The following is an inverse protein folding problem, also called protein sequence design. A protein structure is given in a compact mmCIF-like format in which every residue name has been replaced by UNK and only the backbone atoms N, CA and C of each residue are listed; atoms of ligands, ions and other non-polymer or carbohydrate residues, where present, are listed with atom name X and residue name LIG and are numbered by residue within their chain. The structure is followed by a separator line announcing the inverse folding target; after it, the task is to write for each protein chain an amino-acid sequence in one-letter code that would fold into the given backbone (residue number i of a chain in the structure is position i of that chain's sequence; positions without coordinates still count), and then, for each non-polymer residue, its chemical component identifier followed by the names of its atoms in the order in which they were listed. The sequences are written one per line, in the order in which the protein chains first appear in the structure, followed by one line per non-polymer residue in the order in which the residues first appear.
data_IF_338409969440
#
_entry.id   IF_338409969440
#
_cell.length_a   1.000
_cell.length_b   1.000
_cell.length_c   1.000
_cell.angle_alpha   90.00
_cell.angle_beta   90.00
_cell.angle_gamma   90.00
#
_symmetry.space_group_name_H-M   'P 1'
#
loop_
_entity.id
_entity.type
_entity.pdbx_description
1 polymer ?
#
# COMPACT_ATOMS: atom_id res chain seq x y z
N UNK A 1 -18.09 21.25 -21.84
CA UNK A 1 -17.00 21.06 -21.51
C UNK A 1 -16.20 21.80 -20.30
N UNK A 2 -16.81 22.23 -19.61
CA UNK A 2 -16.41 23.28 -18.83
C UNK A 2 -15.37 22.92 -17.59
N UNK A 3 -15.59 22.08 -16.88
CA UNK A 3 -15.21 21.48 -16.19
C UNK A 3 -13.73 20.50 -16.84
N UNK A 4 -14.11 19.55 -17.65
CA UNK A 4 -12.61 19.41 -18.17
C UNK A 4 -11.42 20.24 -18.57
N UNK A 5 -12.00 21.25 -19.13
CA UNK A 5 -11.11 22.52 -19.65
C UNK A 5 -10.71 22.61 -18.44
N UNK A 6 -10.98 23.30 -17.12
CA UNK A 6 -10.66 23.61 -15.89
C UNK A 6 -9.47 22.56 -15.39
N UNK A 7 -10.25 21.13 -15.52
CA UNK A 7 -8.94 20.25 -14.92
C UNK A 7 -7.81 20.38 -15.80
N UNK A 8 -7.66 20.12 -17.33
CA UNK A 8 -6.86 20.72 -17.88
C UNK A 8 -5.99 21.50 -17.74
N UNK A 9 -6.24 22.59 -17.67
CA UNK A 9 -5.29 23.99 -17.51
C UNK A 9 -4.94 23.63 -16.06
N UNK A 10 -5.53 23.29 -14.88
CA UNK A 10 -4.33 22.93 -13.64
C UNK A 10 -3.74 22.10 -13.53
N UNK A 11 -3.86 20.87 -14.43
CA UNK A 11 -3.19 19.68 -14.78
C UNK A 11 -1.63 20.41 -15.32
N UNK A 12 -1.72 21.12 -16.59
CA UNK A 12 -1.04 21.74 -17.13
C UNK A 12 -0.10 22.75 -16.86
N UNK A 13 -0.82 23.86 -15.78
CA UNK A 13 0.11 25.10 -15.12
C UNK A 13 1.34 23.78 -13.98
N UNK A 14 1.09 22.38 -13.75
CA UNK A 14 2.16 22.00 -13.44
C UNK A 14 2.87 20.57 -14.15
N UNK A 15 2.25 20.57 -14.77
CA UNK A 15 2.72 19.02 -16.13
C UNK A 15 2.55 19.74 -17.38
N UNK A 16 4.06 20.41 -18.12
CA UNK A 16 3.88 21.05 -19.43
C UNK A 16 3.50 19.60 -20.11
N UNK A 17 2.43 20.13 -21.19
CA UNK A 17 1.71 19.44 -22.36
C UNK A 17 3.04 18.39 -23.09
N UNK A 18 4.17 18.34 -23.57
CA UNK A 18 4.95 17.90 -24.18
C UNK A 18 5.09 16.75 -23.66
N UNK A 19 5.46 16.61 -21.72
CA UNK A 19 6.16 15.90 -20.96
C UNK A 19 4.54 14.97 -20.90
N UNK A 20 3.60 15.46 -20.66
CA UNK A 20 2.53 14.38 -20.34
C UNK A 20 2.28 13.65 -22.14
N UNK A 21 2.67 14.18 -22.97
CA UNK A 21 2.25 13.46 -24.33
C UNK A 21 3.42 12.90 -24.61
N UNK A 22 4.78 12.73 -24.03
CA UNK A 22 5.43 11.26 -23.26
C UNK A 22 4.69 10.05 -23.03
N UNK A 23 3.67 9.75 -22.48
CA UNK A 23 3.56 9.07 -21.88
C UNK A 23 1.53 8.59 -22.65
N UNK A 24 1.41 7.01 -22.56
CA UNK A 24 0.55 6.63 -22.56
C UNK A 24 -0.55 6.58 -21.81
N UNK A 25 -1.97 6.41 -22.14
CA UNK A 25 -2.69 6.53 -21.13
C UNK A 25 -2.92 5.78 -19.91
N UNK A 26 -2.38 4.08 -19.35
CA UNK A 26 -1.62 3.27 -19.19
C UNK A 26 -0.29 3.87 -17.99
N UNK A 27 0.10 4.40 -18.51
CA UNK A 27 1.58 4.52 -17.99
C UNK A 27 1.26 5.82 -17.27
N UNK A 28 0.56 6.61 -17.66
CA UNK A 28 -0.33 8.17 -16.62
C UNK A 28 -0.92 7.92 -15.72
N UNK A 29 -1.81 6.39 -15.48
CA UNK A 29 -2.55 5.74 -14.79
C UNK A 29 -1.82 5.38 -13.72
N UNK A 30 -0.64 4.45 -13.79
CA UNK A 30 0.18 3.92 -13.49
C UNK A 30 0.96 4.56 -12.46
N UNK A 31 1.47 5.44 -13.54
CA UNK A 31 2.11 7.08 -12.48
C UNK A 31 1.41 7.54 -11.48
N UNK A 32 0.28 8.03 -12.01
CA UNK A 32 -0.41 8.70 -10.91
C UNK A 32 -1.05 7.91 -9.63
N UNK A 33 -1.74 6.68 -10.15
CA UNK A 33 -2.91 5.58 -9.21
C UNK A 33 -1.86 4.95 -8.85
N UNK A 34 -0.73 4.75 -9.44
CA UNK A 34 -0.19 3.37 -8.81
C UNK A 34 -0.56 1.93 -9.36
N UNK A 35 0.01 0.78 -9.28
CA UNK A 35 0.27 -0.51 -9.93
C UNK A 35 -1.34 -1.00 -9.17
N UNK A 36 -2.46 -1.64 -10.15
CA UNK A 36 -3.63 -1.75 -9.87
C UNK A 36 -3.37 -3.27 -8.92
N UNK A 37 -2.57 -3.99 -9.15
CA UNK A 37 -2.16 -5.41 -8.47
C UNK A 37 -1.28 -5.81 -7.49
N UNK A 38 -1.53 -6.30 -6.06
CA UNK A 38 -0.37 -6.10 -5.46
C UNK A 38 -0.01 -7.75 -5.10
N UNK A 39 0.85 -8.06 -5.88
CA UNK A 39 1.59 -10.19 -6.00
C UNK A 39 2.69 -10.08 -4.96
N UNK A 40 2.05 -11.11 -3.95
CA UNK A 40 2.92 -10.75 -2.62
C UNK A 40 4.62 -10.51 -2.68
N UNK A 41 5.09 -10.81 -3.85
CA UNK A 41 6.81 -10.29 -4.09
C UNK A 41 7.10 -8.72 -3.67
N UNK A 42 6.24 -8.38 -4.72
CA UNK A 42 6.42 -6.95 -4.81
C UNK A 42 5.96 -6.21 -3.45
N UNK A 43 4.82 -6.91 -2.80
CA UNK A 43 4.66 -6.52 -1.08
C UNK A 43 5.43 -6.34 -0.36
N UNK A 44 6.40 -7.84 -0.65
CA UNK A 44 7.85 -7.37 0.47
C UNK A 44 8.86 -7.05 0.10
N UNK A 45 8.93 -6.45 -1.15
CA UNK A 45 9.89 -5.57 -1.52
C UNK A 45 10.04 -4.52 -1.23
N UNK A 46 8.04 -3.71 -1.09
CA UNK A 46 7.81 -2.54 -0.25
C UNK A 46 7.66 -2.44 1.34
N UNK A 47 7.98 -3.71 1.50
CA UNK A 47 7.98 -3.71 3.18
C UNK A 47 9.09 -3.90 3.62
N UNK A 48 9.13 -3.07 4.77
CA UNK A 48 10.15 -3.12 6.10
C UNK A 48 9.57 -4.47 7.13
N UNK A 49 9.95 -5.15 7.29
CA UNK A 49 9.64 -6.13 8.48
C UNK A 49 10.57 -6.38 10.07
N UNK A 50 10.22 -6.17 10.94
CA UNK A 50 10.89 -5.69 12.32
C UNK A 50 10.19 -6.99 13.09
N UNK A 51 10.76 -6.63 14.31
CA UNK A 51 10.88 -8.19 15.33
C UNK A 51 10.72 -9.71 15.37
N UNK A 52 9.27 -10.53 15.89
CA UNK A 52 9.65 -11.43 15.73
C UNK A 52 9.32 -11.93 14.19
N UNK A 53 10.53 -12.97 14.11
CA UNK A 53 10.47 -13.76 12.52
C UNK A 53 9.33 -14.56 12.58
N UNK A 54 8.64 -15.61 13.54
CA UNK A 54 8.18 -16.61 13.82
C UNK A 54 6.44 -15.87 13.55
N UNK A 55 6.44 -14.53 13.56
CA UNK A 55 4.60 -13.36 13.34
C UNK A 55 5.20 -13.23 11.96
N UNK A 56 5.71 -12.86 11.73
CA UNK A 56 6.62 -12.80 10.62
C UNK A 56 6.24 -13.49 9.42
N UNK A 57 6.42 -14.41 9.72
CA UNK A 57 5.99 -15.75 8.79
C UNK A 57 4.65 -16.38 9.14
N UNK A 58 3.74 -15.74 9.54
CA UNK A 58 2.47 -16.08 10.16
C UNK A 58 1.72 -15.34 9.22
N UNK A 59 2.35 -13.96 9.23
CA UNK A 59 1.71 -12.76 8.96
C UNK A 59 1.33 -12.87 7.30
N UNK A 60 2.99 -13.11 6.79
CA UNK A 60 3.43 -13.22 5.32
C UNK A 60 2.38 -14.15 4.51
N UNK A 61 2.13 -15.67 5.58
CA UNK A 61 1.03 -16.19 5.30
C UNK A 61 -0.28 -15.95 5.10
N UNK A 62 -0.55 -15.40 6.24
CA UNK A 62 -2.18 -15.02 6.06
C UNK A 62 -2.01 -13.75 4.96
N UNK A 63 -1.36 -13.37 4.85
CA UNK A 63 -1.40 -12.28 3.68
C UNK A 63 -1.50 -12.84 1.90
N UNK A 64 -0.74 -14.04 1.76
CA UNK A 64 -0.86 -14.80 0.70
C UNK A 64 -2.10 -15.30 0.66
N UNK A 65 -2.93 -15.57 1.46
CA UNK A 65 -4.34 -16.57 1.22
C UNK A 65 -5.12 -14.70 0.99
N UNK A 66 -4.88 -13.91 1.21
CA UNK A 66 -6.03 -12.76 1.05
C UNK A 66 -6.30 -12.31 -0.89
N UNK A 67 -7.45 -11.85 -0.93
CA UNK A 67 -7.83 -11.85 -2.05
C UNK A 67 -7.32 -10.09 -2.73
N UNK A 68 -7.22 -10.21 -3.90
CA UNK A 68 -6.61 -8.84 -4.24
C UNK A 68 -7.14 -7.78 -3.68
N UNK A 69 -8.31 -7.65 -3.58
CA UNK A 69 -9.28 -6.55 -2.49
C UNK A 69 -8.96 -6.20 -1.09
N UNK A 70 -8.75 -7.55 -0.75
CA UNK A 70 -7.96 -7.66 0.59
C UNK A 70 -6.92 -6.92 1.00
N UNK A 71 -5.84 -7.53 -0.07
CA UNK A 71 -4.36 -7.04 0.18
C UNK A 71 -4.72 -5.62 0.23
N UNK A 72 -5.27 -4.69 -0.57
CA UNK A 72 -5.73 -3.30 -1.15
C UNK A 72 -6.04 -2.69 0.19
N UNK A 73 -7.11 -3.54 0.82
CA UNK A 73 -7.80 -2.77 2.00
C UNK A 73 -6.64 -2.80 3.26
N UNK A 74 -5.92 -4.21 3.45
CA UNK A 74 -4.21 -3.71 4.22
C UNK A 74 -3.86 -2.40 4.13
N UNK A 75 -3.59 -2.29 2.84
CA UNK A 75 -2.76 -1.43 2.70
C UNK A 75 -3.11 0.08 2.79
N UNK A 76 -4.77 0.00 2.50
CA UNK A 76 -5.16 1.34 3.13
C UNK A 76 -5.18 1.51 4.34
N UNK A 77 -5.30 0.69 5.19
CA UNK A 77 -5.38 0.69 6.63
C UNK A 77 -4.66 1.28 7.15
N UNK A 78 -2.95 0.83 6.79
CA UNK A 78 -1.60 1.12 6.78
C UNK A 78 -1.11 2.63 6.33
N UNK A 79 -1.63 2.59 4.95
CA UNK A 79 -1.15 3.56 4.27
C UNK A 79 -1.87 5.00 3.91
N UNK A 80 -3.12 4.82 4.16
CA UNK A 80 -3.96 5.54 3.14
C UNK A 80 -4.27 4.62 1.61
N UNK A 81 -3.23 4.72 1.09
CA UNK A 81 -3.69 4.34 -0.30
C UNK A 81 -3.62 3.03 -0.51
N UNK A 82 -4.51 2.54 -1.60
CA UNK A 82 -4.74 1.24 -2.56
C UNK A 82 -3.46 0.73 -3.19
N UNK A 83 -2.68 1.45 -3.68
CA UNK A 83 -1.94 0.90 -4.95
C UNK A 83 -0.80 0.81 -4.06
N UNK A 84 0.26 -0.24 -4.79
CA UNK A 84 1.27 0.06 -4.98
C UNK A 84 2.13 0.99 -6.25
N UNK A 85 3.19 1.59 -6.11
CA UNK A 85 4.26 1.57 -5.02
C UNK A 85 4.01 2.33 -3.67
N UNK A 86 3.73 1.86 -2.25
CA UNK A 86 4.16 2.47 -0.97
C UNK A 86 4.84 2.07 -0.27
N UNK A 87 5.53 2.28 0.57
CA UNK A 87 6.39 2.08 1.50
C UNK A 87 5.84 2.00 2.93
N UNK A 88 6.05 0.97 3.48
CA UNK A 88 5.49 0.52 5.15
C UNK A 88 6.62 -0.17 5.69
N UNK A 89 6.43 -0.19 7.05
CA UNK A 89 7.51 -1.02 7.81
C UNK A 89 6.05 -1.77 8.38
N UNK A 90 5.71 -3.10 9.05
CA UNK A 90 5.91 -3.74 9.69
C UNK A 90 6.45 -4.47 11.37
N UNK A 91 5.73 -4.18 12.25
CA UNK A 91 6.32 -4.42 13.37
C UNK A 91 5.87 -5.64 14.41
N UNK A 92 6.53 -6.38 14.58
CA UNK A 92 5.69 -7.75 15.18
C UNK A 92 6.29 -7.93 17.16
N UNK A 93 5.42 -8.63 17.49
CA UNK A 93 5.32 -8.72 19.03
C UNK A 93 5.35 -7.91 20.11
N UNK A 94 4.32 -6.54 19.57
CA UNK A 94 4.34 -5.38 20.76
C UNK A 94 2.91 -5.34 20.60
N UNK A 95 2.30 -5.40 22.32
CA UNK A 95 1.08 -4.92 22.49
C UNK A 95 0.52 -6.31 23.31
N UNK A 96 -0.42 -6.43 23.39
CA UNK A 96 -1.26 -7.54 24.23
C UNK A 96 -1.63 -8.66 23.49
N UNK A 97 -1.59 -9.90 23.37
CA UNK A 97 -1.69 -11.07 22.72
C UNK A 97 -2.85 -10.95 22.20
N UNK A 98 -3.74 -10.50 23.06
CA UNK A 98 -5.33 -10.95 22.27
C UNK A 98 -6.06 -9.09 21.72
N UNK A 99 -4.91 -8.51 21.60
CA UNK A 99 -5.30 -7.15 20.80
C UNK A 99 -5.53 -7.26 19.45
N UNK A 100 -6.16 -6.63 18.82
CA UNK A 100 -6.26 -6.05 17.15
C UNK A 100 -4.99 -5.40 16.65
N UNK A 101 -4.27 -5.27 15.70
CA UNK A 101 -3.58 -4.52 14.58
C UNK A 101 -3.40 -3.41 15.14
N UNK A 102 -2.87 -2.37 14.88
CA UNK A 102 -2.93 -1.02 14.80
C UNK A 102 -1.94 -0.04 14.12
N UNK A 103 -2.55 0.72 13.41
CA UNK A 103 -1.88 1.11 12.10
C UNK A 103 -1.83 2.85 12.37
N UNK A 104 -0.03 2.90 12.14
CA UNK A 104 -0.04 4.14 12.02
C UNK A 104 0.20 5.11 10.76
N UNK A 105 -0.91 5.54 10.31
CA UNK A 105 -1.18 5.92 9.27
C UNK A 105 0.39 6.72 8.03
N UNK A 106 -0.29 7.94 9.03
CA UNK A 106 1.23 8.71 8.87
C UNK A 106 2.50 8.53 8.75
N UNK A 107 3.17 7.50 9.83
CA UNK A 107 4.15 6.83 9.26
C UNK A 107 4.53 5.57 8.42
N UNK A 108 3.30 5.20 7.77
CA UNK A 108 2.96 4.19 7.34
C UNK A 108 3.22 2.51 7.87
N UNK A 109 2.90 2.40 8.92
CA UNK A 109 3.19 1.54 10.53
C UNK A 109 2.29 1.30 10.52
N UNK A 110 2.45 -0.21 10.72
CA UNK A 110 1.51 -1.77 10.94
C UNK A 110 2.44 -2.57 12.43
N UNK A 111 1.90 -2.36 13.49
CA UNK A 111 2.02 -3.27 15.01
C UNK A 111 1.20 -4.39 15.01
N UNK A 112 1.54 -5.55 14.81
CA UNK A 112 1.05 -6.81 15.35
C UNK A 112 1.35 -7.29 16.89
N UNK A 113 0.49 -7.87 17.56
CA UNK A 113 0.72 -8.05 18.74
C UNK A 113 1.44 -9.99 18.37
N UNK A 114 1.60 -10.03 19.70
CA UNK A 114 2.75 -11.59 19.76
C UNK A 114 1.56 -12.47 19.88
N UNK A 115 0.71 -12.81 18.46
CA UNK A 115 -0.13 -13.53 18.18
C UNK A 115 0.35 -15.21 18.76
N UNK A 116 -0.72 -16.20 19.05
CA UNK A 116 0.04 -17.60 19.60
C UNK A 116 0.21 -18.32 18.36
N UNK A 117 -0.83 -17.62 17.38
CA UNK A 117 -1.54 -19.05 16.11
C UNK A 117 -1.34 -18.11 14.66
N UNK A 118 -1.57 -18.77 13.43
CA UNK A 118 -2.06 -18.54 12.65
C UNK A 118 -3.78 -18.19 12.21
N UNK A 119 -4.33 -18.33 13.47
CA UNK A 119 -5.92 -18.95 13.43
C UNK A 119 -6.55 -17.67 13.99
#
# INVERSE_FOLDING_TARGET
DAQLRALRAGLLAYCPEPVLALWNSFELESAVCGEPDIPVEKFKESTRFQGDERQKTMFLWCFDQLTMRQRSLLLRFVTGRSRLPCSMTVDFGHGAPDGLPRAATCGNHLTLPPYSSQQ
#
